data_IF_921956266670
#
_entry.id   IF_921956266670
#
_cell.length_a   1.000
_cell.length_b   1.000
_cell.length_c   1.000
_cell.angle_alpha   90.00
_cell.angle_beta   90.00
_cell.angle_gamma   90.00
#
_symmetry.space_group_name_H-M   'P 1'
#
loop_
_entity.id
_entity.type
_entity.pdbx_description
1 polymer ?
#
# COMPACT_ATOMS: atom_id res chain seq x y z
N UNK A 1 -5.30 -3.42 -2.55
CA UNK A 1 -6.46 -4.34 -3.67
C UNK A 1 -5.15 -4.81 -4.65
N UNK A 2 -5.07 -5.94 -4.86
CA UNK A 2 -4.10 -6.51 -6.03
C UNK A 2 -5.01 -7.27 -6.71
N UNK A 3 -5.41 -6.23 -8.07
CA UNK A 3 -6.96 -7.24 -9.19
C UNK A 3 -5.48 -8.59 -9.55
N UNK A 4 -6.19 -9.81 -8.86
CA UNK A 4 -5.69 -10.95 -9.56
C UNK A 4 -5.91 -11.35 -11.07
N UNK A 5 -6.05 -10.51 -11.66
CA UNK A 5 -6.99 -10.71 -13.26
C UNK A 5 -6.20 -10.15 -14.01
N UNK A 6 -5.56 -10.45 -15.43
CA UNK A 6 -5.27 -10.26 -16.89
C UNK A 6 -5.26 -9.11 -17.53
N UNK A 7 -6.59 -8.62 -17.03
CA UNK A 7 -7.39 -7.33 -17.52
C UNK A 7 -6.54 -5.97 -16.33
N UNK A 8 -5.93 -6.07 -15.60
CA UNK A 8 -5.44 -4.89 -14.94
C UNK A 8 -4.86 -3.43 -15.31
N UNK A 9 -4.90 -3.35 -16.67
CA UNK A 9 -5.15 -2.12 -17.46
C UNK A 9 -6.02 -1.57 -17.67
N UNK A 10 -7.27 -2.37 -17.95
CA UNK A 10 -8.34 -1.63 -16.96
C UNK A 10 -8.46 -0.89 -15.97
N UNK A 11 -7.73 -1.46 -14.86
CA UNK A 11 -7.85 -0.52 -13.74
C UNK A 11 -7.16 -0.28 -13.57
N UNK A 12 -5.60 0.89 -14.38
CA UNK A 12 -4.12 0.91 -14.37
C UNK A 12 -4.51 2.82 -14.22
N UNK A 13 -5.92 2.98 -15.22
CA UNK A 13 -6.34 4.66 -14.96
C UNK A 13 -6.73 4.99 -13.51
N UNK A 14 -7.36 4.09 -12.78
CA UNK A 14 -7.82 4.43 -11.45
C UNK A 14 -7.26 4.51 -10.16
N UNK A 15 -6.16 2.96 -10.87
CA UNK A 15 -4.44 3.61 -9.89
C UNK A 15 -3.58 4.32 -9.78
N UNK A 16 -3.33 4.76 -11.23
CA UNK A 16 -2.78 6.41 -11.35
C UNK A 16 -3.44 7.57 -10.51
N UNK A 17 -4.69 7.44 -10.91
CA UNK A 17 -5.53 8.54 -9.96
C UNK A 17 -5.56 8.76 -8.80
N UNK A 18 -5.62 7.41 -8.06
CA UNK A 18 -5.33 7.39 -6.83
C UNK A 18 -4.26 7.90 -6.31
N UNK A 19 -3.17 7.15 -6.72
CA UNK A 19 -1.30 7.95 -6.70
C UNK A 19 -1.38 8.50 -7.06
N UNK A 20 -2.04 9.94 -7.51
CA UNK A 20 -1.67 11.47 -7.33
C UNK A 20 -2.58 12.27 -6.69
N UNK A 21 -3.90 11.78 -6.13
CA UNK A 21 -4.57 12.20 -5.42
C UNK A 21 -4.65 11.79 -3.55
N UNK A 22 -3.49 11.18 -3.95
CA UNK A 22 -2.79 10.46 -2.14
C UNK A 22 -2.33 11.73 -1.53
N UNK A 23 -2.41 11.91 -0.16
CA UNK A 23 -1.42 13.18 0.41
C UNK A 23 -0.29 12.17 0.79
N UNK A 24 0.58 12.80 0.25
CA UNK A 24 2.34 12.20 1.47
C UNK A 24 2.26 12.94 2.53
N UNK A 25 2.19 12.09 3.38
CA UNK A 25 2.62 12.67 5.08
C UNK A 25 3.62 13.84 5.02
N UNK A 26 4.86 13.41 4.24
CA UNK A 26 6.00 14.21 4.51
C UNK A 26 5.83 15.60 3.78
N UNK A 27 4.77 16.06 2.78
CA UNK A 27 4.61 17.23 2.02
C UNK A 27 3.49 17.31 2.58
N UNK A 28 2.70 17.03 3.27
CA UNK A 28 1.56 17.84 3.62
C UNK A 28 0.75 17.87 2.24
N UNK A 29 0.44 17.34 1.09
CA UNK A 29 0.47 17.64 -0.14
C UNK A 29 0.43 16.58 -0.67
N UNK A 30 -0.95 16.27 -2.01
CA UNK A 30 -0.92 15.16 -3.23
C UNK A 30 0.43 15.63 -4.10
N UNK A 31 0.21 14.26 -4.96
CA UNK A 31 1.13 14.58 -6.07
C UNK A 31 0.97 15.41 -7.44
N UNK A 32 -0.96 15.64 -7.00
CA UNK A 32 -1.64 16.13 -7.79
C UNK A 32 -1.39 17.34 -7.58
N UNK A 33 -1.21 17.94 -6.48
CA UNK A 33 -0.82 19.48 -6.04
C UNK A 33 0.44 19.84 -6.20
N UNK A 34 1.65 19.10 -6.07
CA UNK A 34 2.90 19.88 -6.62
C UNK A 34 3.64 19.67 -8.02
N UNK A 35 2.92 18.55 -8.80
CA UNK A 35 3.00 18.54 -10.39
C UNK A 35 1.99 19.99 -10.86
N UNK A 36 0.73 19.92 -10.78
CA UNK A 36 -0.15 20.81 -11.51
C UNK A 36 -0.42 22.67 -10.75
N UNK A 37 -0.21 22.50 -9.37
CA UNK A 37 -0.33 23.43 -8.29
C UNK A 37 -1.87 23.59 -8.39
N UNK A 38 -2.84 22.37 -8.27
CA UNK A 38 -4.02 22.60 -7.75
C UNK A 38 -4.18 20.59 -7.48
N UNK A 39 -5.14 20.57 -6.38
CA UNK A 39 -5.97 19.37 -6.47
C UNK A 39 -6.80 19.03 -7.11
N UNK A 40 -6.31 17.66 -8.15
CA UNK A 40 -7.33 16.85 -9.05
C UNK A 40 -8.58 16.40 -8.24
N UNK A 41 -10.19 16.87 -8.17
CA UNK A 41 -11.14 16.68 -7.50
C UNK A 41 -11.80 15.47 -8.42
N UNK A 42 -11.82 14.52 -7.36
CA UNK A 42 -12.23 12.96 -7.57
C UNK A 42 -13.80 13.17 -7.60
N UNK A 43 -14.19 12.31 -8.74
CA UNK A 43 -15.54 12.32 -9.37
C UNK A 43 -16.40 11.63 -7.96
N UNK A 44 -15.70 11.20 -6.81
CA UNK A 44 -15.98 11.09 -5.47
C UNK A 44 -16.31 12.51 -4.45
N UNK A 45 -15.85 13.62 -5.05
CA UNK A 45 -15.85 14.65 -4.31
C UNK A 45 -17.17 15.54 -4.85
N UNK A 46 -17.45 14.93 -6.12
CA UNK A 46 -18.90 15.82 -6.42
C UNK A 46 -19.71 15.39 -6.31
N UNK A 47 -19.95 14.51 -5.38
CA UNK A 47 -21.24 13.77 -4.63
C UNK A 47 -21.49 14.91 -3.24
N UNK A 48 -22.44 15.47 -3.28
CA UNK A 48 -23.23 16.25 -2.15
C UNK A 48 -23.24 15.34 -1.21
N UNK A 49 -23.09 15.76 0.60
CA UNK A 49 -22.44 15.02 1.18
C UNK A 49 -24.09 15.00 1.97
N UNK A 50 -24.77 14.04 1.34
CA UNK A 50 -25.78 13.28 1.76
C UNK A 50 -25.84 12.58 2.99
N UNK A 51 -26.76 13.47 4.00
CA UNK A 51 -26.89 13.62 5.12
C UNK A 51 -27.29 12.09 5.41
N UNK A 52 -26.31 10.96 5.52
CA UNK A 52 -26.27 9.36 5.73
C UNK A 52 -26.35 9.02 7.21
N UNK A 53 -27.84 9.26 7.54
CA UNK A 53 -28.29 8.83 8.71
C UNK A 53 -28.11 7.21 9.03
N UNK A 54 -27.35 6.60 9.14
CA UNK A 54 -26.91 4.61 9.60
C UNK A 54 -28.05 4.60 10.10
N UNK A 55 -28.58 3.69 9.33
CA UNK A 55 -29.89 2.66 9.74
C UNK A 55 -29.06 1.78 10.85
N UNK A 56 -29.99 1.51 12.25
CA UNK A 56 -29.05 0.38 13.06
C UNK A 56 -28.92 -0.67 12.53
N UNK A 57 -30.00 -1.49 11.95
CA UNK A 57 -29.68 -2.42 11.12
C UNK A 57 -28.46 -2.69 10.50
N UNK A 58 -28.27 -1.92 9.44
CA UNK A 58 -26.98 -1.33 8.42
C UNK A 58 -25.93 -1.74 9.32
N UNK A 59 -25.91 -0.79 10.47
CA UNK A 59 -24.52 -0.67 11.38
C UNK A 59 -24.25 -2.34 11.91
N UNK A 60 -25.79 -2.70 12.65
CA UNK A 60 -25.61 -4.11 13.01
C UNK A 60 -24.94 -5.05 11.87
N UNK A 61 -25.54 -4.98 10.54
CA UNK A 61 -24.63 -5.89 9.55
C UNK A 61 -23.10 -6.03 9.07
N UNK A 62 -23.02 -4.07 9.15
CA UNK A 62 -21.46 -4.23 9.06
C UNK A 62 -20.57 -4.37 9.67
N UNK A 63 -20.88 -4.39 10.79
CA UNK A 63 -19.86 -4.74 12.76
C UNK A 63 -19.84 -6.09 12.34
N UNK A 64 -21.21 -7.15 11.49
CA UNK A 64 -20.98 -8.65 11.62
C UNK A 64 -20.00 -8.92 10.80
N UNK A 65 -20.10 -8.28 9.52
CA UNK A 65 -19.47 -8.51 8.76
C UNK A 65 -17.70 -8.23 8.65
N UNK A 66 -17.57 -7.04 9.36
CA UNK A 66 -16.50 -6.78 9.96
C UNK A 66 -15.73 -8.05 10.52
N UNK A 67 -16.57 -8.20 11.42
CA UNK A 67 -15.46 -8.99 12.91
C UNK A 67 -15.85 -10.26 11.70
N UNK A 68 -16.44 -10.87 11.24
CA UNK A 68 -16.13 -12.18 9.95
C UNK A 68 -15.07 -12.28 9.12
N UNK A 69 -14.67 -11.00 8.45
CA UNK A 69 -13.63 -10.54 7.99
C UNK A 69 -12.31 -10.51 8.71
N UNK A 70 -11.72 -11.74 9.14
CA UNK A 70 -11.02 -11.77 9.88
C UNK A 70 -9.63 -11.61 8.82
N UNK A 71 -8.33 -10.72 9.41
CA UNK A 71 -7.14 -10.42 8.71
C UNK A 71 -6.62 -12.06 9.11
N UNK A 72 -6.77 -12.27 7.63
CA UNK A 72 -5.67 -13.64 7.73
C UNK A 72 -4.16 -13.22 7.62
N UNK A 73 -3.59 -13.84 9.09
CA UNK A 73 -2.15 -13.42 9.43
C UNK A 73 -1.60 -13.09 8.40
N UNK A 74 -0.66 -12.79 7.95
CA UNK A 74 0.02 -12.74 6.66
C UNK A 74 0.89 -14.23 6.48
N UNK A 75 0.54 -14.83 5.75
CA UNK A 75 1.26 -16.33 6.25
C UNK A 75 3.14 -15.65 5.22
N UNK A 76 3.69 -15.95 6.38
CA UNK A 76 4.73 -15.61 5.93
C UNK A 76 5.40 -17.01 5.81
N UNK A 77 5.14 -16.65 4.21
CA UNK A 77 5.23 -18.01 3.37
C UNK A 77 6.59 -18.65 3.05
N UNK A 78 7.51 -17.43 3.57
CA UNK A 78 8.89 -17.75 3.42
C UNK A 78 9.23 -17.75 5.06
N UNK A 79 9.63 -19.29 4.61
CA UNK A 79 10.50 -19.88 5.93
C UNK A 79 12.10 -19.06 5.37
N UNK A 80 12.54 -18.16 6.33
CA UNK A 80 14.38 -18.02 5.35
C UNK A 80 14.80 -19.33 5.38
N UNK A 81 15.17 -19.97 4.47
CA UNK A 81 16.11 -20.69 4.62
C UNK A 81 17.44 -19.97 4.37
N UNK A 82 18.08 -19.76 5.38
CA UNK A 82 19.57 -19.42 4.97
C UNK A 82 20.26 -20.31 4.26
N UNK A 83 20.44 -19.60 2.98
CA UNK A 83 21.66 -20.04 1.78
C UNK A 83 22.93 -20.02 2.40
N UNK A 84 23.63 -21.34 2.90
CA UNK A 84 25.42 -20.94 2.87
C UNK A 84 25.59 -21.90 2.28
N UNK A 85 26.88 -21.10 0.68
CA UNK A 85 27.67 -21.61 0.30
C UNK A 85 28.42 -22.99 0.75
N UNK A 86 28.30 -23.79 -0.13
CA UNK A 86 29.36 -25.24 0.91
C UNK A 86 30.37 -25.02 1.37
N UNK A 87 31.65 -23.93 0.29
CA UNK A 87 32.85 -23.92 0.49
C UNK A 87 32.94 -22.55 1.20
N UNK A 88 31.98 -22.19 1.68
CA UNK A 88 32.28 -20.64 2.56
C UNK A 88 33.17 -21.19 3.61
N UNK A 89 33.31 -22.04 4.41
CA UNK A 89 34.31 -22.40 5.36
C UNK A 89 35.65 -22.27 4.68
N UNK A 90 35.99 -22.68 3.52
CA UNK A 90 37.60 -22.49 3.14
C UNK A 90 38.02 -21.30 2.88
N UNK A 91 37.11 -20.12 2.31
CA UNK A 91 37.58 -19.15 1.67
C UNK A 91 38.22 -18.26 2.66
N UNK A 92 39.47 -17.59 2.28
CA UNK A 92 40.27 -16.95 3.76
C UNK A 92 39.39 -15.43 3.33
N UNK A 93 38.59 -15.06 2.45
CA UNK A 93 37.85 -13.43 2.46
C UNK A 93 36.67 -13.73 2.04
N UNK A 94 35.85 -13.11 2.42
CA UNK A 94 34.43 -12.76 1.87
C UNK A 94 34.34 -11.42 1.67
N UNK A 95 33.19 -11.12 0.85
CA UNK A 95 32.34 -9.75 0.99
C UNK A 95 31.17 -9.56 1.81
N UNK A 96 31.08 -8.41 2.64
CA UNK A 96 30.14 -8.33 3.55
C UNK A 96 29.99 -7.21 2.83
N UNK A 97 28.13 -7.35 2.96
CA UNK A 97 27.48 -5.72 2.09
C UNK A 97 27.28 -5.31 3.52
N UNK A 98 27.47 -4.08 4.29
CA UNK A 98 27.09 -2.89 4.86
C UNK A 98 25.92 -2.15 4.32
N UNK A 99 25.00 -2.37 4.73
CA UNK A 99 23.79 -1.59 3.90
C UNK A 99 23.43 -0.22 5.23
N UNK A 100 25.03 0.29 5.73
CA UNK A 100 24.60 1.18 6.44
C UNK A 100 24.69 2.54 5.76
N UNK A 101 23.67 3.35 5.97
CA UNK A 101 23.43 4.10 5.78
C UNK A 101 24.48 5.79 6.34
N UNK A 102 25.56 6.37 5.31
CA UNK A 102 26.17 7.14 5.61
C UNK A 102 25.70 8.44 6.07
N UNK A 103 26.05 8.81 7.30
CA UNK A 103 25.47 10.05 7.88
C UNK A 103 25.79 11.58 7.39
N UNK A 104 25.34 11.95 6.66
CA UNK A 104 25.49 13.47 5.71
C UNK A 104 26.44 13.97 6.40
N UNK A 105 27.23 14.76 6.04
CA UNK A 105 28.61 15.83 6.92
C UNK A 105 27.81 17.17 6.32
#
# INVERSE_FOLDING_TARGET
MCHENEGWTSSLPIMLLGLRTTCNPDFQSTQADLIYGETIRMICDIFEDAKFQPQPEFLQKLKATIKDVKPNPFSHHRKQKLFIFIDLQSFSHVFVRTDSVRQSL
#
